data_IF_755461896510
#
_entry.id   IF_755461896510
#
_cell.length_a   1.000
_cell.length_b   1.000
_cell.length_c   1.000
_cell.angle_alpha   90.00
_cell.angle_beta   90.00
_cell.angle_gamma   90.00
#
_symmetry.space_group_name_H-M   'P 1'
#
loop_
_entity.id
_entity.type
_entity.pdbx_description
1 polymer ?
#
# COMPACT_ATOMS: atom_id res chain seq x y z
N UNK A 1 -22.91 20.10 -15.00
CA UNK A 1 -21.97 20.63 -14.11
C UNK A 1 -20.74 20.28 -15.36
N UNK A 2 -20.15 20.77 -15.56
CA UNK A 2 -18.97 20.49 -16.61
C UNK A 2 -17.81 19.80 -15.80
N UNK A 3 -17.38 18.78 -16.20
CA UNK A 3 -16.78 17.89 -15.24
C UNK A 3 -15.50 18.15 -15.06
N UNK A 4 -15.11 19.44 -15.36
CA UNK A 4 -13.83 20.43 -15.20
C UNK A 4 -13.85 21.70 -14.20
N UNK A 5 -15.03 21.62 -13.79
CA UNK A 5 -14.98 23.08 -12.42
C UNK A 5 -14.62 22.75 -11.69
N UNK A 6 -13.76 23.58 -11.06
CA UNK A 6 -13.05 23.44 -9.44
C UNK A 6 -13.63 23.27 -8.62
N UNK A 7 -13.94 22.55 -7.79
CA UNK A 7 -14.08 22.35 -6.32
C UNK A 7 -14.15 23.76 -5.70
N UNK A 8 -15.57 23.90 -5.27
CA UNK A 8 -15.66 25.65 -4.51
C UNK A 8 -16.08 25.53 -3.02
N UNK A 9 -16.16 26.98 -2.29
CA UNK A 9 -16.90 26.85 -1.09
C UNK A 9 -17.90 27.68 -1.78
N UNK A 10 -19.45 27.60 -1.61
CA UNK A 10 -19.79 26.18 -1.16
C UNK A 10 -20.13 25.40 -2.05
N UNK A 11 -20.09 24.18 -2.23
CA UNK A 11 -20.82 23.20 -0.70
C UNK A 11 -19.66 22.99 0.31
N UNK A 12 -18.32 23.02 -0.27
CA UNK A 12 -17.27 22.42 1.06
C UNK A 12 -16.65 23.91 1.31
N UNK A 13 -16.31 23.17 2.73
CA UNK A 13 -15.55 24.50 3.61
C UNK A 13 -13.99 24.51 3.12
N UNK A 14 -13.48 25.98 3.17
CA UNK A 14 -12.78 26.23 2.21
C UNK A 14 -11.39 25.16 2.28
N UNK A 15 -11.20 24.83 4.24
CA UNK A 15 -10.05 23.77 4.26
C UNK A 15 -10.22 22.39 3.59
N UNK A 16 -11.95 22.17 3.82
CA UNK A 16 -11.45 20.66 2.59
C UNK A 16 -11.04 21.12 1.16
N UNK A 17 -11.44 22.03 0.86
CA UNK A 17 -10.75 22.55 -0.97
C UNK A 17 -9.75 23.13 -0.80
N UNK A 18 -8.77 23.38 0.30
CA UNK A 18 -7.01 23.67 -0.10
C UNK A 18 -6.82 22.03 -0.13
N UNK A 19 -7.50 20.88 1.10
CA UNK A 19 -6.79 19.76 1.51
C UNK A 19 -7.20 18.68 0.25
N UNK A 20 -8.17 18.98 -0.36
CA UNK A 20 -8.64 18.28 -1.80
C UNK A 20 -7.18 18.59 -3.24
N UNK A 21 -7.28 20.16 -2.74
CA UNK A 21 -6.21 20.27 -4.14
C UNK A 21 -4.71 20.19 -3.64
N UNK A 22 -4.56 20.09 -2.54
CA UNK A 22 -3.06 19.52 -1.88
C UNK A 22 -2.64 18.47 -2.41
N UNK A 23 -3.70 17.15 -2.74
CA UNK A 23 -4.01 15.85 -3.12
C UNK A 23 -4.20 15.65 -4.39
N UNK A 24 -4.33 16.97 -5.28
CA UNK A 24 -4.42 16.81 -6.65
C UNK A 24 -5.89 16.60 -7.35
N UNK A 25 -6.43 16.80 -5.90
CA UNK A 25 -8.34 16.40 -6.55
C UNK A 25 -9.09 18.18 -6.42
N UNK A 26 -8.55 18.78 -7.09
CA UNK A 26 -8.66 20.53 -7.32
C UNK A 26 -10.30 20.94 -7.94
N UNK A 27 -10.59 19.39 -8.94
CA UNK A 27 -12.05 19.87 -9.63
C UNK A 27 -12.67 18.54 -9.30
N UNK A 28 -14.00 18.99 -9.84
CA UNK A 28 -15.28 17.85 -9.64
C UNK A 28 -14.79 16.12 -10.53
N UNK A 29 -14.49 16.62 -11.85
CA UNK A 29 -13.73 15.41 -12.68
C UNK A 29 -12.34 14.48 -11.98
N UNK A 30 -11.54 15.42 -11.49
CA UNK A 30 -10.38 14.67 -10.52
C UNK A 30 -11.25 13.76 -9.20
N UNK A 31 -12.24 14.48 -8.31
CA UNK A 31 -13.45 14.01 -7.07
C UNK A 31 -13.88 12.66 -7.64
N UNK A 32 -14.55 13.07 -9.13
CA UNK A 32 -15.14 11.54 -9.80
C UNK A 32 -13.96 10.61 -10.01
N UNK A 33 -13.15 10.78 -10.44
CA UNK A 33 -12.04 9.84 -11.01
C UNK A 33 -11.43 9.17 -9.81
N UNK A 34 -11.22 9.86 -8.34
CA UNK A 34 -10.84 9.56 -7.05
C UNK A 34 -12.26 8.69 -6.51
N UNK A 35 -13.54 9.20 -6.38
CA UNK A 35 -14.58 8.59 -5.47
C UNK A 35 -14.43 9.49 -4.16
N UNK A 36 -15.69 9.81 -4.06
CA UNK A 36 -16.04 10.56 -2.64
C UNK A 36 -15.83 9.57 -1.34
N UNK A 37 -15.29 8.11 -1.46
CA UNK A 37 -15.22 7.53 -0.67
C UNK A 37 -13.41 7.81 -0.50
N UNK A 38 -12.58 7.37 -1.50
CA UNK A 38 -11.62 7.64 -1.06
C UNK A 38 -10.69 9.10 -0.57
N UNK A 39 -11.22 9.96 -1.52
CA UNK A 39 -11.34 11.69 -1.09
C UNK A 39 -11.43 11.47 0.37
N UNK A 40 -12.59 11.37 0.77
CA UNK A 40 -12.98 11.50 1.99
C UNK A 40 -11.89 10.61 3.03
N UNK A 41 -11.68 9.52 2.77
CA UNK A 41 -10.45 8.40 3.78
C UNK A 41 -9.33 9.71 3.96
N UNK A 42 -8.83 9.68 2.56
CA UNK A 42 -7.14 10.51 2.01
C UNK A 42 -7.60 12.00 2.92
N UNK A 43 -8.67 12.54 3.07
CA UNK A 43 -8.54 13.98 3.90
C UNK A 43 -8.51 13.57 5.08
N UNK A 44 -8.85 12.67 5.93
CA UNK A 44 -8.89 11.97 7.27
C UNK A 44 -7.24 10.88 7.93
N UNK A 45 -6.94 10.60 6.31
CA UNK A 45 -5.30 10.28 6.72
C UNK A 45 -4.51 11.73 6.47
N UNK A 46 -4.79 12.47 6.04
CA UNK A 46 -4.53 13.89 5.69
C UNK A 46 -4.09 14.37 7.58
N UNK A 47 -4.91 13.89 8.34
CA UNK A 47 -5.14 14.52 9.35
C UNK A 47 -6.51 15.59 9.95
N UNK A 48 -7.00 16.00 8.29
CA UNK A 48 -8.31 16.94 8.48
C UNK A 48 -9.32 16.01 9.61
N UNK A 49 -10.23 16.86 10.22
CA UNK A 49 -11.52 16.21 10.87
C UNK A 49 -12.74 15.76 10.12
N UNK A 50 -12.77 15.45 9.16
CA UNK A 50 -13.45 15.06 8.17
C UNK A 50 -15.00 14.32 8.52
N UNK A 51 -15.77 15.41 9.11
CA UNK A 51 -17.56 14.46 8.96
C UNK A 51 -17.94 13.87 8.33
N UNK A 52 -18.99 12.68 8.67
CA UNK A 52 -19.64 12.56 7.76
C UNK A 52 -20.63 13.54 7.05
N UNK A 53 -20.57 14.54 7.26
CA UNK A 53 -21.51 15.89 6.57
C UNK A 53 -20.42 16.21 5.19
N UNK A 54 -18.86 16.23 5.24
CA UNK A 54 -18.25 16.13 4.15
C UNK A 54 -18.26 15.02 3.66
N UNK A 55 -18.39 14.00 4.01
CA UNK A 55 -18.40 12.56 3.07
C UNK A 55 -19.89 12.87 2.35
N UNK A 56 -21.09 12.91 2.64
CA UNK A 56 -22.50 13.53 1.86
C UNK A 56 -22.32 14.44 1.19
N UNK A 57 -21.23 15.45 0.98
CA UNK A 57 -21.07 16.87 0.04
C UNK A 57 -20.26 16.04 -0.91
N UNK A 58 -19.24 16.13 -0.99
CA UNK A 58 -18.22 14.87 -1.75
C UNK A 58 -19.49 13.64 -2.57
N UNK A 59 -20.11 13.21 -1.98
CA UNK A 59 -20.67 11.86 -3.05
C UNK A 59 -21.89 13.28 -3.45
N UNK A 60 -22.18 13.60 -3.21
CA UNK A 60 -23.32 14.81 -4.02
C UNK A 60 -22.86 15.28 -4.94
N UNK A 61 -21.11 15.90 -4.70
CA UNK A 61 -20.79 16.63 -5.52
C UNK A 61 -20.36 15.38 -6.91
N UNK A 62 -20.41 14.11 -6.73
CA UNK A 62 -19.89 13.12 -7.85
C UNK A 62 -21.16 12.92 -8.30
N UNK A 63 -22.59 12.87 -8.24
CA UNK A 63 -23.93 12.75 -7.88
C UNK A 63 -24.35 14.03 -9.18
N UNK A 64 -23.73 14.68 -8.97
CA UNK A 64 -24.39 16.38 -9.84
C UNK A 64 -25.74 16.57 -8.50
N UNK A 65 -25.69 16.42 -7.44
CA UNK A 65 -26.48 17.20 -6.73
C UNK A 65 -26.60 17.71 -5.24
N UNK A 66 -27.20 18.67 -4.47
CA UNK A 66 -26.87 18.83 -2.99
C UNK A 66 -27.12 17.27 -2.43
N UNK A 67 -26.22 17.50 -0.99
CA UNK A 67 -26.65 16.39 -0.02
C UNK A 67 -27.68 16.20 0.26
N UNK A 68 -29.15 17.33 0.32
CA UNK A 68 -30.14 16.81 0.42
C UNK A 68 -30.88 16.22 -0.61
N UNK A 69 -30.95 16.01 -2.45
CA UNK A 69 -31.17 15.36 -2.98
C UNK A 69 -30.74 14.26 -3.43
N UNK A 70 -29.67 13.33 -2.38
CA UNK A 70 -29.22 12.14 -2.90
C UNK A 70 -30.60 11.01 -2.15
N UNK A 71 -31.06 10.50 -3.21
CA UNK A 71 -31.63 9.44 -3.03
C UNK A 71 -31.43 8.19 -1.86
N UNK A 72 -32.18 7.83 -1.69
CA UNK A 72 -31.71 6.21 -0.46
C UNK A 72 -30.53 5.47 -0.79
N UNK A 73 -31.15 5.10 -2.31
CA UNK A 73 -30.22 4.02 -3.21
C UNK A 73 -29.02 4.83 -3.63
N UNK A 74 -28.60 6.44 -3.74
CA UNK A 74 -26.95 6.32 -4.17
C UNK A 74 -26.53 6.68 -2.73
N UNK A 75 -27.26 6.94 -1.29
CA UNK A 75 -26.66 6.68 -0.36
C UNK A 75 -26.50 5.72 0.17
N UNK A 76 -27.38 4.59 0.12
CA UNK A 76 -27.13 3.51 0.51
C UNK A 76 -25.18 2.67 -0.46
N UNK A 77 -25.37 2.96 -1.79
CA UNK A 77 -24.34 2.95 -2.18
C UNK A 77 -22.80 3.51 -2.34
N UNK A 78 -23.05 5.15 -1.67
CA UNK A 78 -21.86 5.53 -1.22
C UNK A 78 -21.09 4.85 0.22
N UNK A 79 -22.12 4.52 1.14
CA UNK A 79 -22.23 4.25 2.06
C UNK A 79 -21.61 2.76 2.44
N UNK A 80 -21.51 1.38 1.26
CA UNK A 80 -21.53 0.49 1.25
C UNK A 80 -20.16 0.39 0.45
N UNK A 81 -19.94 1.78 -0.03
CA UNK A 81 -18.19 1.76 -0.94
C UNK A 81 -17.75 2.47 0.55
N UNK A 82 -18.06 3.07 1.07
CA UNK A 82 -16.80 3.24 2.28
C UNK A 82 -17.08 2.21 3.33
N UNK A 83 -17.92 1.86 3.82
CA UNK A 83 -17.74 -0.03 4.64
C UNK A 83 -16.82 -0.57 3.97
N UNK A 84 -16.98 -0.53 2.82
CA UNK A 84 -15.73 -1.75 1.67
C UNK A 84 -14.68 -1.44 1.59
N UNK A 85 -14.19 0.21 2.02
CA UNK A 85 -13.09 0.65 1.34
C UNK A 85 -11.52 0.17 1.74
N UNK A 86 -10.69 -0.53 1.15
CA UNK A 86 -9.91 -0.77 1.86
C UNK A 86 -8.96 0.26 2.84
N UNK A 87 -7.82 -0.26 3.91
CA UNK A 87 -7.62 1.34 4.56
C UNK A 87 -6.62 2.45 3.48
N UNK A 88 -6.60 3.63 4.05
CA UNK A 88 -6.07 4.63 2.86
C UNK A 88 -5.12 5.15 4.02
N UNK A 89 -4.72 5.62 2.71
CA UNK A 89 -2.65 6.54 3.64
C UNK A 89 -2.68 7.40 2.27
N UNK A 90 -1.91 8.31 2.92
CA UNK A 90 -1.25 9.10 2.10
C UNK A 90 0.34 8.61 1.77
N UNK A 91 0.75 8.08 0.61
CA UNK A 91 1.60 7.52 0.68
C UNK A 91 2.96 9.02 0.05
N UNK A 92 4.12 8.40 -0.10
CA UNK A 92 5.01 9.31 0.45
C UNK A 92 4.98 10.04 -1.84
N UNK A 93 5.35 10.72 -2.32
CA UNK A 93 5.80 11.06 -3.71
C UNK A 93 6.45 10.11 -4.20
N UNK A 94 6.36 9.65 -5.57
CA UNK A 94 6.73 8.81 -6.26
C UNK A 94 8.72 8.39 -6.59
N UNK A 95 8.98 9.82 -5.82
CA UNK A 95 10.15 9.73 -6.48
C UNK A 95 10.95 9.71 -5.26
N UNK A 96 10.50 9.45 -3.84
CA UNK A 96 11.28 9.30 -2.27
C UNK A 96 10.62 7.21 -2.59
N UNK A 97 9.50 6.65 -3.12
CA UNK A 97 8.85 5.31 -3.04
C UNK A 97 9.73 4.48 -4.18
N UNK A 98 10.30 5.29 -4.83
CA UNK A 98 11.48 4.93 -5.76
C UNK A 98 12.79 4.85 -5.39
N UNK A 99 13.16 5.71 -4.36
CA UNK A 99 14.40 5.41 -3.48
C UNK A 99 14.07 4.02 -2.72
N UNK A 100 13.50 4.41 -1.94
CA UNK A 100 13.17 3.33 -0.88
C UNK A 100 13.04 1.99 -1.49
N UNK A 101 12.18 1.70 -2.45
CA UNK A 101 12.01 0.36 -3.12
C UNK A 101 13.56 0.33 -4.02
N UNK A 102 14.57 1.14 -3.96
CA UNK A 102 15.70 0.87 -4.99
C UNK A 102 16.21 0.21 -3.87
N UNK A 103 16.41 0.53 -2.66
CA UNK A 103 16.85 0.00 -1.50
C UNK A 103 16.52 -1.62 -1.48
N UNK A 104 15.27 -1.62 -1.35
CA UNK A 104 14.51 -3.04 -1.02
C UNK A 104 15.61 -4.34 -2.28
N UNK A 105 15.52 -3.34 -3.57
CA UNK A 105 16.09 -4.20 -5.33
C UNK A 105 17.46 -4.29 -4.42
N UNK A 106 18.07 -3.76 -3.72
CA UNK A 106 19.67 -3.56 -3.54
C UNK A 106 19.95 -5.35 -2.74
N UNK A 107 18.49 -5.24 -1.47
CA UNK A 107 18.37 -5.96 -0.44
C UNK A 107 17.92 -7.47 -1.47
N UNK A 108 17.44 -7.37 -2.59
CA UNK A 108 17.09 -8.49 -3.09
C UNK A 108 18.29 -9.03 -4.46
N UNK A 109 18.91 -8.14 -4.53
CA UNK A 109 20.09 -8.19 -5.05
C UNK A 109 21.54 -9.12 -3.92
N UNK A 110 21.52 -8.93 -3.26
CA UNK A 110 22.36 -9.93 -2.62
C UNK A 110 21.86 -11.07 -2.03
N UNK A 111 20.46 -11.19 -1.86
CA UNK A 111 19.80 -12.72 -2.15
C UNK A 111 19.97 -13.06 -3.03
N UNK A 112 19.89 -12.72 -4.41
CA UNK A 112 20.06 -13.77 -5.85
C UNK A 112 21.76 -14.12 -5.62
N UNK A 113 22.52 -13.14 -5.44
CA UNK A 113 24.08 -13.44 -4.93
C UNK A 113 24.57 -14.65 -4.33
N UNK A 114 23.54 -15.02 -2.96
CA UNK A 114 23.49 -15.91 -1.83
C UNK A 114 22.79 -17.05 -2.36
N UNK A 115 22.11 -17.20 -4.04
CA UNK A 115 21.41 -18.17 -4.45
C UNK A 115 20.36 -18.06 -4.10
N UNK A 116 19.52 -17.56 -3.63
CA UNK A 116 18.12 -17.22 -2.60
C UNK A 116 17.42 -16.65 -3.06
N UNK A 117 16.15 -16.94 -3.73
CA UNK A 117 15.23 -15.86 -4.18
C UNK A 117 15.43 -14.78 -4.36
N UNK A 118 15.32 -14.00 -5.10
CA UNK A 118 15.78 -12.33 -4.81
C UNK A 118 14.58 -11.61 -4.82
N UNK A 119 14.18 -12.32 -3.07
CA UNK A 119 13.38 -10.71 -2.57
C UNK A 119 14.37 -9.88 -1.28
N UNK A 120 13.84 -8.91 -1.15
CA UNK A 120 14.44 -7.67 -0.26
C UNK A 120 13.52 -7.24 0.10
N UNK A 121 13.57 -6.61 1.40
CA UNK A 121 12.88 -5.93 2.20
C UNK A 121 13.59 -4.51 3.05
N UNK A 122 13.13 -3.44 3.06
CA UNK A 122 13.49 -2.13 4.16
C UNK A 122 11.98 -1.52 4.57
N UNK A 123 12.03 -1.62 6.19
CA UNK A 123 11.61 -0.94 7.28
C UNK A 123 11.83 0.56 7.35
N UNK A 124 10.69 1.40 7.00
CA UNK A 124 11.32 2.76 7.21
C UNK A 124 10.18 3.23 8.13
N UNK A 125 10.80 4.64 8.87
CA UNK A 125 10.32 5.16 10.01
C UNK A 125 10.41 6.45 9.76
N UNK A 126 9.96 7.94 9.57
CA UNK A 126 10.17 9.65 9.10
C UNK A 126 10.99 9.24 8.24
N UNK A 127 10.86 8.40 7.01
CA UNK A 127 11.49 9.19 5.51
C UNK A 127 12.34 7.83 5.90
N UNK A 128 13.06 7.71 7.02
CA UNK A 128 14.80 7.33 7.08
C UNK A 128 14.64 5.34 7.27
N UNK A 129 15.42 4.89 6.70
CA UNK A 129 15.49 3.41 6.31
C UNK A 129 16.44 3.09 7.84
N UNK A 130 15.56 2.22 8.57
CA UNK A 130 15.78 1.43 10.17
C UNK A 130 16.21 0.07 10.39
N UNK A 131 15.54 -0.80 9.46
CA UNK A 131 16.09 -2.09 8.69
C UNK A 131 15.82 -2.42 7.64
N UNK A 132 16.83 -3.65 7.44
CA UNK A 132 17.07 -4.26 5.80
C UNK A 132 16.76 -5.50 5.99
N UNK A 133 16.37 -6.40 5.12
CA UNK A 133 16.77 -7.85 5.10
C UNK A 133 16.22 -8.24 3.24
N UNK A 134 17.05 -9.55 3.41
CA UNK A 134 16.45 -10.45 2.09
C UNK A 134 16.29 -11.64 2.89
N UNK A 135 15.76 -12.53 1.41
CA UNK A 135 15.60 -13.72 1.68
C UNK A 135 16.62 -14.91 2.22
N UNK A 136 16.65 -15.66 2.68
CA UNK A 136 17.57 -16.50 3.91
C UNK A 136 16.59 -18.08 3.48
N UNK A 137 15.85 -18.39 3.11
CA UNK A 137 15.11 -19.39 3.31
C UNK A 137 15.99 -21.07 3.06
N UNK A 138 16.82 -20.90 1.71
CA UNK A 138 17.52 -21.78 1.15
C UNK A 138 18.83 -22.25 2.72
N UNK A 139 19.38 -20.92 2.50
CA UNK A 139 21.08 -21.36 3.35
C UNK A 139 20.20 -21.69 5.22
N UNK A 140 19.02 -21.39 5.28
CA UNK A 140 18.70 -21.28 6.55
C UNK A 140 17.64 -22.44 7.08
N UNK A 141 17.73 -23.13 6.29
CA UNK A 141 16.61 -24.67 5.90
C UNK A 141 15.37 -24.28 6.55
N UNK A 142 14.58 -22.66 6.83
CA UNK A 142 13.73 -22.26 7.33
C UNK A 142 12.66 -21.38 6.47
N UNK A 143 11.44 -21.87 6.57
CA UNK A 143 10.61 -21.02 5.65
C UNK A 143 10.05 -19.87 6.05
N UNK A 144 10.33 -19.48 7.29
CA UNK A 144 9.92 -18.21 7.85
C UNK A 144 10.97 -17.63 7.81
N UNK A 145 11.76 -17.21 6.75
CA UNK A 145 13.17 -16.46 6.53
C UNK A 145 13.12 -15.99 5.25
N UNK A 146 11.56 -15.70 4.96
CA UNK A 146 11.52 -14.79 4.06
C UNK A 146 12.17 -12.67 4.30
N UNK A 147 12.23 -12.20 3.53
CA UNK A 147 12.53 -11.04 3.80
C UNK A 147 12.14 -9.61 4.47
N UNK A 148 10.58 -9.96 4.64
CA UNK A 148 9.78 -9.22 5.25
C UNK A 148 9.97 -9.73 6.83
N UNK A 149 9.48 -10.82 7.37
CA UNK A 149 9.55 -11.72 8.47
C UNK A 149 11.27 -10.93 8.66
N UNK A 150 12.49 -10.97 8.34
CA UNK A 150 13.32 -10.72 8.85
C UNK A 150 13.51 -8.89 9.09
N UNK A 151 13.38 -8.41 8.14
CA UNK A 151 13.15 -6.50 8.07
C UNK A 151 12.40 -6.68 9.41
N UNK A 152 11.04 -7.19 9.93
CA UNK A 152 10.23 -6.60 10.82
C UNK A 152 10.56 -6.78 12.04
N UNK A 153 11.51 -8.11 12.44
CA UNK A 153 12.11 -8.48 13.34
C UNK A 153 13.07 -7.74 14.09
N UNK A 154 14.20 -7.19 13.00
CA UNK A 154 15.25 -6.60 13.07
C UNK A 154 14.96 -4.70 13.05
N UNK A 155 13.59 -4.47 12.34
CA UNK A 155 12.68 -2.97 12.87
C UNK A 155 12.57 -3.18 14.55
N UNK A 156 11.71 -4.16 14.93
CA UNK A 156 11.38 -4.41 16.06
C UNK A 156 12.40 -4.43 17.25
N UNK A 157 13.45 -4.97 16.83
CA UNK A 157 15.21 -4.80 18.06
C UNK A 157 15.66 -3.24 17.92
N UNK A 158 15.18 -2.38 16.96
CA UNK A 158 15.74 -0.74 16.67
C UNK A 158 15.04 -0.17 17.65
N UNK A 159 13.62 -0.50 17.48
CA UNK A 159 12.67 0.26 17.81
C UNK A 159 12.22 0.02 20.07
N UNK A 160 12.90 -1.65 20.14
CA UNK A 160 12.51 -1.99 21.09
C UNK A 160 11.20 -2.38 21.03
N UNK A 161 10.15 -1.89 20.18
CA UNK A 161 9.05 -2.95 20.25
C UNK A 161 8.84 -4.11 19.05
N UNK A 162 7.79 -4.64 19.17
CA UNK A 162 7.40 -5.56 17.75
C UNK A 162 5.87 -4.82 17.43
N UNK A 163 5.42 -4.01 17.65
CA UNK A 163 4.45 -2.79 17.05
C UNK A 163 5.00 -1.50 16.27
N UNK A 164 4.77 -1.84 15.06
CA UNK A 164 5.86 -0.88 14.19
C UNK A 164 4.89 0.22 13.63
N UNK A 165 3.18 0.56 14.60
CA UNK A 165 2.25 1.09 14.10
C UNK A 165 2.72 2.71 12.50
N UNK A 166 4.04 3.22 12.87
CA UNK A 166 4.81 4.27 12.77
C UNK A 166 5.28 3.91 11.62
N UNK A 167 5.40 2.65 11.15
CA UNK A 167 6.88 2.00 9.98
C UNK A 167 5.67 1.75 8.67
N UNK A 168 6.86 2.18 7.31
CA UNK A 168 6.16 1.62 6.42
C UNK A 168 7.52 0.68 6.11
N UNK A 169 6.64 -0.18 5.40
CA UNK A 169 7.38 -1.72 4.87
C UNK A 169 7.28 -1.57 3.14
N UNK A 170 8.92 -1.74 2.29
CA UNK A 170 9.05 -1.50 1.08
C UNK A 170 9.57 -2.95 0.33
N UNK A 171 9.41 -4.05 -0.06
CA UNK A 171 9.49 -5.22 -0.45
C UNK A 171 9.07 -4.89 -2.46
N UNK A 172 10.46 -5.99 -2.69
CA UNK A 172 10.47 -6.50 -4.15
C UNK A 172 9.35 -6.88 -4.74
N UNK A 173 8.84 -7.62 -4.35
CA UNK A 173 7.93 -8.67 -4.24
C UNK A 173 6.67 -8.70 -3.32
N UNK A 174 5.08 -8.54 -4.50
CA UNK A 174 3.75 -8.55 -3.35
C UNK A 174 4.42 -9.96 -2.20
N UNK A 175 3.99 -9.21 -1.06
CA UNK A 175 4.49 -10.36 0.37
C UNK A 175 3.44 -11.79 0.38
N UNK A 176 3.40 -12.84 0.67
CA UNK A 176 2.48 -13.96 0.76
C UNK A 176 1.66 -13.70 1.74
N UNK A 177 0.91 -15.06 2.12
CA UNK A 177 0.18 -14.74 3.28
C UNK A 177 0.72 -14.83 5.00
N UNK A 178 1.72 -15.35 4.94
CA UNK A 178 2.69 -15.22 5.99
C UNK A 178 3.30 -14.33 6.23
N UNK A 179 3.39 -13.70 5.69
CA UNK A 179 4.20 -12.09 5.40
C UNK A 179 3.50 -11.20 5.78
N UNK A 180 1.90 -11.12 4.96
CA UNK A 180 0.88 -9.75 5.28
C UNK A 180 0.68 -10.41 7.11
N UNK A 181 0.12 -11.61 7.36
CA UNK A 181 0.07 -11.95 8.25
C UNK A 181 0.83 -11.43 9.55
N UNK A 182 2.33 -11.51 9.71
CA UNK A 182 2.81 -10.71 10.66
C UNK A 182 3.18 -9.16 9.82
N UNK A 183 2.64 -8.58 8.87
CA UNK A 183 2.86 -7.22 9.01
C UNK A 183 1.82 -7.24 9.73
N UNK A 184 0.19 -7.40 10.06
CA UNK A 184 -1.27 -7.08 10.54
C UNK A 184 -0.63 -7.31 12.01
N UNK A 185 0.44 -8.23 12.61
CA UNK A 185 0.39 -8.32 14.19
C UNK A 185 1.53 -7.12 14.50
N UNK A 186 2.25 -7.13 13.42
CA UNK A 186 3.07 -5.77 13.52
C UNK A 186 2.37 -4.17 13.74
N UNK A 187 1.29 -4.32 12.64
CA UNK A 187 0.74 -3.10 12.83
C UNK A 187 1.43 -1.70 11.63
N UNK A 188 1.80 -2.45 10.66
CA UNK A 188 3.01 -1.91 9.80
C UNK A 188 1.18 -0.87 9.12
N UNK A 189 1.64 0.63 8.97
CA UNK A 189 1.05 1.60 8.74
C UNK A 189 0.89 1.46 6.72
N UNK A 190 1.90 1.29 5.87
CA UNK A 190 2.01 0.83 4.59
C UNK A 190 3.08 0.03 4.30
N UNK A 191 2.28 -0.56 3.30
CA UNK A 191 2.93 -1.44 2.39
C UNK A 191 3.11 -0.61 1.02
N UNK A 192 4.29 -0.92 0.82
CA UNK A 192 5.07 0.05 -0.80
C UNK A 192 5.74 -1.98 -1.65
N UNK A 193 5.15 -2.48 -2.40
CA UNK A 193 5.64 -3.37 -3.08
C UNK A 193 6.22 -3.26 -4.27
N UNK A 194 7.33 -3.54 -5.01
CA UNK A 194 7.56 -3.90 -6.34
C UNK A 194 6.41 -5.06 -7.50
N UNK A 195 6.80 -5.81 -8.13
CA UNK A 195 6.35 -6.66 -8.54
C UNK A 195 4.89 -7.25 -7.82
N UNK A 196 3.81 -7.69 -8.75
CA UNK A 196 2.84 -8.64 -8.32
C UNK A 196 3.22 -9.89 -8.25
N UNK A 197 2.90 -10.74 -7.34
CA UNK A 197 3.07 -12.40 -7.08
C UNK A 197 1.53 -12.84 -7.51
N UNK A 198 1.47 -13.84 -8.18
CA UNK A 198 -0.07 -14.22 -8.72
C UNK A 198 -0.45 -15.18 -8.31
N UNK A 199 0.41 -16.08 -8.00
CA UNK A 199 0.07 -17.23 -7.34
C UNK A 199 0.54 -17.31 -5.48
N UNK A 200 0.55 -16.59 -4.37
CA UNK A 200 0.58 -16.62 -3.35
C UNK A 200 0.67 -15.28 -2.26
N UNK A 201 0.20 -14.03 -3.49
CA UNK A 201 -0.12 -12.88 -3.21
C UNK A 201 -0.61 -12.68 -2.39
N UNK A 202 -0.74 -12.02 -1.11
CA UNK A 202 -1.95 -11.77 -0.11
C UNK A 202 -3.12 -10.92 -0.47
N UNK A 203 -2.28 -9.81 -1.32
CA UNK A 203 -3.69 -9.20 -2.24
C UNK A 203 -3.86 -9.42 -3.69
N UNK A 204 -2.91 -9.89 -4.10
CA UNK A 204 -3.73 -10.04 -5.28
C UNK A 204 -4.33 -11.53 -5.82
N UNK A 205 -4.14 -12.62 -4.82
CA UNK A 205 -5.42 -13.78 -4.11
C UNK A 205 -6.42 -13.64 -3.39
N UNK A 206 -6.33 -13.08 -2.51
CA UNK A 206 -7.40 -13.18 -1.52
C UNK A 206 -7.46 -11.44 -0.93
N UNK A 207 -7.12 -10.71 -1.19
CA UNK A 207 -7.44 -9.08 -0.73
C UNK A 207 -7.19 -8.81 0.83
N UNK A 208 -6.10 -9.91 1.56
CA UNK A 208 -6.46 -9.68 2.77
C UNK A 208 -6.15 -8.31 3.56
N UNK A 209 -5.58 -7.52 2.91
CA UNK A 209 -5.29 -6.00 3.55
C UNK A 209 -6.27 -5.36 3.57
N UNK A 210 -7.41 -5.66 1.94
CA UNK A 210 -9.22 -4.89 2.58
C UNK A 210 -10.08 -5.73 3.23
N UNK A 211 -9.65 -6.98 4.07
CA UNK A 211 -10.78 -7.71 4.80
C UNK A 211 -10.96 -7.06 6.26
N UNK A 212 -12.20 -6.41 6.07
CA UNK A 212 -12.20 -5.89 7.72
C UNK A 212 -12.87 -6.45 8.68
N UNK A 213 -13.17 -7.96 8.03
CA UNK A 213 -12.92 -9.02 9.70
C UNK A 213 -11.12 -9.20 10.40
N UNK A 214 -10.13 -9.17 9.42
CA UNK A 214 -8.93 -8.74 10.21
C UNK A 214 -8.57 -7.61 10.56
N UNK A 215 -8.09 -7.07 11.88
CA UNK A 215 -7.89 -5.81 12.28
C UNK A 215 -6.90 -5.95 11.37
N UNK A 216 -6.46 -5.09 10.57
CA UNK A 216 -5.36 -4.77 9.55
C UNK A 216 -6.02 -3.02 9.27
N UNK A 217 -5.32 -2.46 9.52
CA UNK A 217 -4.84 -1.01 8.80
C UNK A 217 -3.63 -0.58 8.07
N UNK A 218 -3.43 -1.56 7.53
CA UNK A 218 -2.35 -1.16 5.92
C UNK A 218 -2.79 -1.04 5.26
N UNK A 219 -2.32 0.46 4.82
CA UNK A 219 -2.63 0.83 2.93
C UNK A 219 -1.60 0.00 2.25
N UNK A 220 -1.71 -0.35 1.48
CA UNK A 220 -0.87 -1.02 0.06
C UNK A 220 -1.19 -0.53 -0.96
N UNK A 221 0.18 -0.51 -1.34
CA UNK A 221 0.45 0.25 -2.92
C UNK A 221 1.34 -0.71 -3.88
N UNK A 222 1.11 -1.02 -4.77
CA UNK A 222 1.68 -1.80 -5.83
C UNK A 222 2.98 -1.37 -7.04
N UNK A 223 3.42 -1.83 -7.76
CA UNK A 223 3.61 -1.18 -8.97
C UNK A 223 5.28 -0.66 -8.96
N UNK A 224 5.86 -0.22 -7.76
CA UNK A 224 6.81 0.70 -8.01
C UNK A 224 8.08 0.11 -8.03
N UNK A 225 9.04 0.55 -9.35
CA UNK A 225 9.44 -0.19 -10.13
C UNK A 225 9.82 -1.90 -10.51
N UNK A 226 8.34 -2.43 -10.41
CA UNK A 226 7.88 -3.56 -10.94
C UNK A 226 8.37 -4.55 -12.26
N UNK A 227 9.02 -3.64 -12.93
CA UNK A 227 9.94 -3.82 -14.14
C UNK A 227 11.03 -4.45 -13.63
N UNK A 228 12.08 -3.62 -13.12
CA UNK A 228 12.98 -4.01 -12.62
C UNK A 228 13.27 -5.61 -11.11
N UNK A 229 12.13 -5.58 -10.58
CA UNK A 229 11.45 -6.45 -9.34
C UNK A 229 11.48 -7.75 -10.72
N UNK A 230 10.92 -7.98 -11.15
CA UNK A 230 10.02 -8.92 -12.53
C UNK A 230 11.67 -9.26 -13.09
N UNK A 231 12.19 -8.31 -14.08
CA UNK A 231 13.60 -8.95 -14.41
C UNK A 231 14.57 -9.91 -13.54
N UNK A 232 14.73 -9.13 -12.48
CA UNK A 232 15.88 -9.85 -11.72
C UNK A 232 15.25 -11.12 -11.15
N UNK A 233 13.85 -11.26 -10.89
CA UNK A 233 13.28 -12.72 -10.88
C UNK A 233 13.43 -13.75 -11.81
N UNK A 234 12.83 -13.16 -13.07
CA UNK A 234 13.24 -13.81 -14.37
C UNK A 234 14.47 -14.19 -14.22
N UNK A 235 15.65 -13.71 -14.22
CA UNK A 235 17.10 -13.87 -14.62
C UNK A 235 18.00 -14.87 -13.62
N UNK A 236 17.34 -14.64 -12.14
CA UNK A 236 17.81 -15.78 -11.33
C UNK A 236 16.85 -17.28 -11.93
N UNK A 237 15.51 -17.02 -11.66
CA UNK A 237 15.19 -18.55 -12.20
C UNK A 237 15.47 -19.02 -13.84
N UNK A 238 15.78 -18.23 -14.56
CA UNK A 238 16.60 -18.71 -15.51
C UNK A 238 18.08 -19.18 -15.85
N UNK A 239 19.16 -18.52 -14.89
CA UNK A 239 19.96 -19.06 -14.43
C UNK A 239 19.95 -20.56 -13.62
N UNK A 240 18.56 -20.70 -12.53
CA UNK A 240 18.82 -22.01 -12.16
C UNK A 240 18.31 -22.67 -12.76
N UNK A 241 17.73 -22.97 -13.90
CA UNK A 241 17.07 -23.50 -14.76
C UNK A 241 18.40 -24.45 -16.00
N UNK A 242 19.30 -23.37 -15.79
CA UNK A 242 20.40 -23.57 -16.56
C UNK A 242 21.65 -24.67 -15.92
N UNK A 243 21.10 -24.01 -14.90
CA UNK A 243 22.53 -24.88 -13.63
C UNK A 243 22.03 -26.45 -13.30
N UNK A 244 21.17 -26.31 -13.68
CA UNK A 244 20.60 -27.81 -13.58
C UNK A 244 19.98 -28.47 -12.34
N UNK A 245 19.43 -26.69 -11.89
CA UNK A 245 18.64 -26.99 -10.24
C UNK A 245 17.22 -27.14 -10.45
N UNK A 246 16.84 -28.80 -10.65
CA UNK A 246 15.28 -28.75 -10.31
C UNK A 246 14.87 -27.90 -8.84
N UNK A 247 13.93 -26.76 -9.19
CA UNK A 247 13.66 -26.43 -7.96
C UNK A 247 11.81 -27.80 -7.83
N UNK A 248 12.21 -28.84 -7.05
CA UNK A 248 10.68 -28.95 -6.62
C UNK A 248 9.48 -28.22 -5.70
N UNK A 249 8.72 -28.22 -6.52
CA UNK A 249 7.54 -26.89 -6.29
C UNK A 249 7.49 -27.39 -4.68
#
# INVERSE_FOLDING_TARGET
MSDSAPLTTPPLAPSVVAALSALGIGSVAALHQTGADTAFLLLKAGGLSATRSVFWQLAALCEGCTPAQLSPAQRQYWQQRLDKHPPAALFPPLPEMERLMSAALAEAQKAADAGEIPVGAVVVKDGAIIATAHNRCIASRDVSRHAEIAALAAAGQVLGNYRLAECDLYVSLEPCVMCAGAMMQARIRRLVYAADEPKTGARSLLNLFADKRLNSHTAVRGGILAGQARQMLQDFFRLRRQNGGSCSE
#
